data_IF_352435697838
#
_entry.id   IF_352435697838
#
_cell.length_a   1.000
_cell.length_b   1.000
_cell.length_c   1.000
_cell.angle_alpha   90.00
_cell.angle_beta   90.00
_cell.angle_gamma   90.00
#
_symmetry.space_group_name_H-M   'P 1'
#
loop_
_entity.id
_entity.type
_entity.pdbx_description
1 polymer ?
#
# COMPACT_ATOMS: atom_id res chain seq x y z
N UNK A 1 -13.49 -11.48 -8.01
CA UNK A 1 -12.44 -11.66 -8.81
C UNK A 1 -12.10 -10.15 -9.09
N UNK A 2 -11.69 -9.01 -8.73
CA UNK A 2 -11.10 -7.87 -9.09
C UNK A 2 -10.92 -8.47 -10.36
N UNK A 3 -11.23 -7.60 -11.14
CA UNK A 3 -11.04 -7.97 -13.10
C UNK A 3 -10.24 -6.41 -13.50
N UNK A 4 -9.89 -5.53 -12.93
CA UNK A 4 -9.12 -4.47 -13.47
C UNK A 4 -7.81 -4.35 -12.61
N UNK A 5 -6.73 -4.07 -13.41
CA UNK A 5 -5.53 -3.99 -12.95
C UNK A 5 -5.92 -2.69 -11.84
N UNK A 6 -6.81 -1.39 -12.05
CA UNK A 6 -7.18 -0.41 -11.26
C UNK A 6 -7.89 -0.29 -9.99
N UNK A 7 -8.50 -1.73 -10.36
CA UNK A 7 -8.69 -2.34 -8.63
C UNK A 7 -7.67 -2.86 -7.95
N UNK A 8 -6.91 -3.55 -8.45
CA UNK A 8 -5.74 -4.36 -7.30
C UNK A 8 -5.15 -2.84 -6.92
N UNK A 9 -4.67 -2.07 -7.77
CA UNK A 9 -3.87 -1.26 -7.32
C UNK A 9 -4.27 -0.24 -6.34
N UNK A 10 -6.03 0.07 -6.47
CA UNK A 10 -6.43 0.93 -5.35
C UNK A 10 -6.47 -0.03 -4.08
N UNK A 11 -7.10 -1.22 -3.97
CA UNK A 11 -6.49 -1.82 -3.12
C UNK A 11 -5.24 -1.70 -2.42
N UNK A 12 -4.14 -2.39 -3.03
CA UNK A 12 -2.82 -1.73 -2.24
C UNK A 12 -2.61 -0.43 -1.99
N UNK A 13 -3.17 0.39 -2.56
CA UNK A 13 -3.24 1.78 -2.28
C UNK A 13 -3.88 2.02 -0.25
N UNK A 14 -4.55 1.44 -0.49
CA UNK A 14 -5.71 1.50 0.69
C UNK A 14 -4.87 0.91 1.99
N UNK A 15 -4.30 -0.40 1.77
CA UNK A 15 -3.11 -0.62 2.41
C UNK A 15 -2.21 -0.51 2.64
N UNK A 16 -1.25 -0.17 2.07
CA UNK A 16 -0.36 1.15 2.25
C UNK A 16 -0.68 2.62 3.24
N UNK A 17 -1.96 2.92 3.26
CA UNK A 17 -2.56 4.15 3.92
C UNK A 17 -2.66 3.53 5.31
N UNK A 18 -3.29 2.48 4.94
CA UNK A 18 -3.32 1.67 6.42
C UNK A 18 -2.53 1.32 7.51
N UNK A 19 -1.67 0.93 6.81
CA UNK A 19 -0.17 -0.13 7.57
C UNK A 19 0.46 1.63 7.96
N UNK A 20 0.18 2.94 7.46
CA UNK A 20 1.31 3.99 7.84
C UNK A 20 0.44 4.40 8.80
N UNK A 21 -1.48 4.29 9.67
CA UNK A 21 -1.72 4.35 10.59
C UNK A 21 -1.72 4.22 11.84
N UNK A 22 -1.45 5.01 12.68
CA UNK A 22 -0.72 4.54 14.40
C UNK A 22 -1.94 3.45 14.99
N UNK A 23 -2.73 3.48 14.62
CA UNK A 23 -3.71 2.69 15.30
C UNK A 23 -4.17 1.25 13.95
N UNK A 24 -2.99 0.56 13.42
CA UNK A 24 -2.65 -0.21 12.66
C UNK A 24 -2.78 -1.56 13.21
N UNK A 25 -3.82 -3.01 13.19
CA UNK A 25 -2.99 -3.94 14.07
C UNK A 25 -3.85 -5.48 13.07
N UNK A 26 -4.16 -4.62 11.89
CA UNK A 26 -4.51 -5.54 10.91
C UNK A 26 -3.61 -6.43 9.84
N UNK A 27 -2.69 -7.01 10.71
CA UNK A 27 -1.47 -7.97 9.72
C UNK A 27 -2.23 -8.72 9.46
N UNK A 28 -3.11 -9.45 10.38
CA UNK A 28 -3.61 -11.03 9.46
C UNK A 28 -4.04 -10.74 8.04
N UNK A 29 -5.40 -9.94 8.06
CA UNK A 29 -5.84 -9.35 7.07
C UNK A 29 -5.41 -8.72 5.82
N UNK A 30 -3.98 -8.33 6.21
CA UNK A 30 -2.97 -7.88 5.23
C UNK A 30 -2.28 -9.14 4.56
N UNK A 31 -1.79 -9.98 5.74
CA UNK A 31 -0.93 -10.90 4.73
C UNK A 31 -1.71 -11.86 4.74
N UNK A 32 -2.94 -12.06 4.44
CA UNK A 32 -4.06 -12.99 3.80
C UNK A 32 -4.78 -12.65 2.54
N UNK A 33 -4.55 -10.84 2.47
CA UNK A 33 -4.54 -10.26 1.11
C UNK A 33 -3.50 -10.39 -0.11
N UNK A 34 -2.12 -10.51 0.61
CA UNK A 34 -1.09 -10.72 -0.16
C UNK A 34 -0.72 -11.97 -0.35
N UNK A 35 -1.31 -13.01 0.00
CA UNK A 35 -0.81 -14.27 0.07
C UNK A 35 -1.44 -14.97 -1.10
N UNK A 36 -2.67 -14.31 -1.39
CA UNK A 36 -4.03 -14.44 -2.48
C UNK A 36 -3.48 -14.53 -3.87
N UNK A 37 -2.45 -13.98 -3.79
CA UNK A 37 -2.21 -13.55 -5.30
C UNK A 37 -0.27 -12.92 -5.39
N UNK A 38 0.50 -13.81 -6.17
CA UNK A 38 1.53 -13.00 -6.26
C UNK A 38 1.59 -11.42 -6.97
N UNK A 39 0.47 -11.30 -7.82
CA UNK A 39 0.28 -9.99 -8.10
C UNK A 39 -0.53 -8.76 -6.96
N UNK A 40 -0.64 -9.14 -6.04
CA UNK A 40 -1.19 -8.29 -4.57
C UNK A 40 0.15 -7.74 -3.92
N UNK A 41 1.14 -8.63 -4.37
CA UNK A 41 2.49 -7.99 -3.69
C UNK A 41 2.88 -7.51 -4.00
N UNK A 42 2.90 -7.62 -5.51
CA UNK A 42 3.52 -6.56 -6.22
C UNK A 42 3.24 -4.81 -6.40
N UNK A 43 2.22 -5.05 -6.30
CA UNK A 43 1.22 -3.82 -6.63
C UNK A 43 1.06 -2.98 -5.45
N UNK A 44 1.14 -4.02 -4.33
CA UNK A 44 1.58 -3.29 -3.08
C UNK A 44 3.43 -2.73 -2.78
N UNK A 45 3.88 -3.53 -2.84
CA UNK A 45 5.50 -3.23 -3.11
C UNK A 45 5.09 -1.67 -4.16
N UNK A 46 5.01 -1.51 -5.37
CA UNK A 46 4.53 -0.31 -6.14
C UNK A 46 3.51 0.66 -5.44
N UNK A 47 2.93 0.37 -4.80
CA UNK A 47 2.40 1.39 -3.70
C UNK A 47 2.82 2.04 -2.97
N UNK A 48 3.64 1.36 -1.66
CA UNK A 48 4.80 1.85 -0.71
C UNK A 48 5.71 2.77 -1.66
N UNK A 49 6.63 2.61 -2.59
CA UNK A 49 7.33 2.77 -3.39
C UNK A 49 7.13 4.15 -3.58
N UNK A 50 5.61 4.56 -4.40
CA UNK A 50 4.68 5.41 -4.29
C UNK A 50 4.70 6.57 -2.94
N UNK A 51 4.59 5.59 -2.44
CA UNK A 51 4.02 6.44 -0.77
C UNK A 51 5.07 7.53 -0.24
N UNK A 52 6.15 6.76 -0.42
CA UNK A 52 7.84 7.09 -0.02
C UNK A 52 7.81 8.35 -0.68
N UNK A 53 8.39 8.59 -2.06
CA UNK A 53 8.43 9.27 -2.63
C UNK A 53 7.81 10.86 -2.99
N UNK A 54 6.34 10.52 -2.09
CA UNK A 54 5.66 11.35 -1.72
C UNK A 54 5.44 11.96 -0.86
N UNK A 55 5.80 11.30 0.01
CA UNK A 55 6.11 11.48 1.73
C UNK A 55 7.46 12.46 1.88
N UNK A 56 8.19 11.87 0.85
CA UNK A 56 9.89 12.56 0.90
C UNK A 56 9.74 14.07 0.41
N UNK A 57 8.89 14.41 -0.77
CA UNK A 57 8.89 15.66 -1.19
C UNK A 57 8.12 16.39 -0.83
N UNK A 58 7.05 15.76 0.03
CA UNK A 58 6.21 16.51 1.27
C UNK A 58 7.28 17.47 2.82
N UNK A 59 8.42 16.59 2.52
CA UNK A 59 9.11 16.76 3.74
C UNK A 59 9.64 18.35 3.96
N UNK A 60 9.47 19.61 4.72
CA UNK A 60 9.91 20.85 4.54
C UNK A 60 11.29 20.39 4.39
N UNK A 61 11.78 21.38 3.62
CA UNK A 61 13.62 21.56 3.34
C UNK A 61 13.58 22.09 4.55
N UNK A 62 14.25 22.11 5.22
CA UNK A 62 15.45 22.50 6.62
C UNK A 62 16.04 23.54 6.16
N UNK A 63 15.74 24.87 6.58
CA UNK A 63 16.64 25.94 6.20
C UNK A 63 18.25 25.60 6.40
#
# INVERSE_FOLDING_TARGET
MPTHPSELNEAARHWAIRVGEPAFDDWDALTAWLEADPKHLAAYEAAIDGADWATDALKPKAP
#
